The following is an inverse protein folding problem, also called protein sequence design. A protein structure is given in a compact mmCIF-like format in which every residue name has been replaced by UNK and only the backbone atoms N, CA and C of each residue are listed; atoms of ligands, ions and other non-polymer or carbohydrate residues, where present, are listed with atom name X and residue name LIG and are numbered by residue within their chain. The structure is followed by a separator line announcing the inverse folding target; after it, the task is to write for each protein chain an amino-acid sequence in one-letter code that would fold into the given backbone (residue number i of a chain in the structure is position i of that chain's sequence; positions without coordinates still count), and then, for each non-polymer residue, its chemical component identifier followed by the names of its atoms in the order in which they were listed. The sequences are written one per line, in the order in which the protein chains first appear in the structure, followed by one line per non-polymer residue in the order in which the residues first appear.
data_IF_361198510553
#
_entry.id   IF_361198510553
#
_cell.length_a   1.000
_cell.length_b   1.000
_cell.length_c   1.000
_cell.angle_alpha   90.00
_cell.angle_beta   90.00
_cell.angle_gamma   90.00
#
_symmetry.space_group_name_H-M   'P 1'
#
loop_
_entity.id
_entity.type
_entity.pdbx_description
1 polymer ?
#
# COMPACT_ATOMS: atom_id res chain seq x y z
N UNK A 1 14.53 -42.85 -24.25
CA UNK A 1 13.41 -42.87 -23.25
C UNK A 1 14.35 -42.09 -21.45
N UNK A 2 15.49 -41.95 -21.78
CA UNK A 2 15.89 -41.66 -20.21
C UNK A 2 15.82 -39.75 -20.45
N UNK A 3 16.27 -39.67 -21.88
CA UNK A 3 16.63 -38.01 -21.62
C UNK A 3 15.32 -37.30 -21.76
N UNK A 4 13.70 -38.14 -22.01
CA UNK A 4 12.48 -37.60 -21.83
C UNK A 4 12.11 -37.05 -20.73
N UNK A 5 12.25 -38.45 -19.76
CA UNK A 5 11.72 -38.57 -18.44
C UNK A 5 13.00 -37.34 -17.29
N UNK A 6 13.95 -37.07 -17.98
CA UNK A 6 15.09 -36.09 -17.23
C UNK A 6 14.30 -34.41 -17.78
N UNK A 7 13.98 -34.25 -18.70
CA UNK A 7 13.69 -33.07 -19.46
C UNK A 7 12.32 -33.07 -18.54
N UNK A 8 11.02 -33.66 -18.77
CA UNK A 8 9.53 -33.98 -17.82
C UNK A 8 10.47 -33.83 -16.04
N UNK A 9 11.28 -34.16 -15.33
CA UNK A 9 11.31 -33.59 -14.23
C UNK A 9 11.66 -32.42 -14.42
N UNK A 10 12.63 -31.55 -15.41
CA UNK A 10 13.03 -30.27 -14.85
C UNK A 10 11.88 -29.29 -15.12
N UNK A 11 10.61 -30.16 -16.31
CA UNK A 11 9.40 -28.72 -16.64
C UNK A 11 8.99 -29.23 -14.96
N UNK A 12 8.77 -29.86 -14.40
CA UNK A 12 7.97 -30.42 -13.34
C UNK A 12 8.54 -29.36 -12.06
N UNK A 13 9.88 -29.20 -12.02
CA UNK A 13 10.99 -28.65 -10.96
C UNK A 13 10.39 -26.96 -11.02
N UNK A 14 10.26 -26.56 -12.49
CA UNK A 14 10.08 -25.07 -12.73
C UNK A 14 8.71 -24.70 -12.63
N UNK A 15 7.75 -25.72 -12.61
CA UNK A 15 6.31 -25.57 -12.29
C UNK A 15 5.94 -25.60 -10.97
N UNK A 16 6.75 -26.09 -9.85
CA UNK A 16 6.50 -26.10 -8.90
C UNK A 16 6.91 -25.19 -8.36
N UNK A 17 7.39 -23.93 -8.91
CA UNK A 17 8.18 -22.69 -8.35
C UNK A 17 7.55 -21.09 -8.58
N UNK A 18 6.59 -21.54 -9.46
CA UNK A 18 5.08 -20.51 -9.49
C UNK A 18 3.85 -20.48 -8.03
N UNK A 19 4.49 -21.22 -7.34
CA UNK A 19 3.41 -21.33 -5.28
C UNK A 19 4.03 -19.75 -5.23
N UNK A 20 3.55 -18.58 -5.91
CA UNK A 20 3.60 -17.25 -5.78
C UNK A 20 3.21 -17.04 -4.03
N UNK A 21 4.49 -17.09 -3.75
CA UNK A 21 4.49 -16.47 -1.92
C UNK A 21 3.77 -15.34 -2.48
N UNK A 22 2.44 -14.94 -2.24
CA UNK A 22 2.01 -13.63 -2.04
C UNK A 22 2.66 -13.22 -0.51
N UNK A 23 3.00 -11.94 -0.62
CA UNK A 23 3.51 -11.32 0.76
C UNK A 23 2.53 -11.74 1.59
N UNK A 24 1.80 -12.65 1.98
CA UNK A 24 0.55 -12.86 3.45
C UNK A 24 0.92 -14.15 3.26
N UNK A 25 2.28 -14.77 3.64
CA UNK A 25 2.32 -16.31 3.63
C UNK A 25 2.50 -16.15 5.65
N UNK A 26 1.90 -17.16 6.12
CA UNK A 26 1.59 -17.28 7.44
C UNK A 26 3.37 -16.76 8.25
N UNK A 27 4.48 -16.67 7.69
CA UNK A 27 5.15 -15.83 8.36
C UNK A 27 5.53 -14.22 7.74
N UNK A 28 5.31 -14.06 6.96
CA UNK A 28 5.00 -12.73 6.42
C UNK A 28 3.97 -11.97 7.18
N UNK A 29 2.95 -12.83 7.80
CA UNK A 29 1.76 -11.69 8.42
C UNK A 29 1.96 -11.67 9.89
N UNK A 30 2.75 -13.06 10.47
CA UNK A 30 3.60 -13.00 12.09
C UNK A 30 4.73 -11.62 12.14
N UNK A 31 5.39 -11.72 11.03
CA UNK A 31 6.58 -11.05 11.44
C UNK A 31 5.76 -8.94 11.31
N UNK A 32 4.75 -8.91 10.24
CA UNK A 32 4.65 -7.72 9.91
C UNK A 32 3.77 -6.72 11.15
N UNK A 33 2.48 -7.92 11.78
CA UNK A 33 2.26 -7.66 13.27
C UNK A 33 2.79 -7.38 13.83
N UNK A 34 4.24 -8.36 14.12
CA UNK A 34 4.95 -7.72 15.52
C UNK A 34 5.98 -6.45 15.24
N UNK A 35 6.20 -6.19 13.77
CA UNK A 35 6.55 -4.98 13.89
C UNK A 35 5.99 -3.48 13.54
N UNK A 36 4.52 -4.17 13.62
CA UNK A 36 3.31 -2.89 13.19
C UNK A 36 3.69 -1.90 14.94
N UNK A 37 3.23 -0.50 15.39
CA UNK A 37 3.34 -0.03 15.87
C UNK A 37 1.97 -0.13 16.96
N UNK A 38 1.13 -0.45 15.74
CA UNK A 38 -0.52 -0.19 16.65
C UNK A 38 -0.59 -1.64 17.57
N UNK A 39 -1.75 -1.50 18.58
CA UNK A 39 -2.11 -2.61 19.18
C UNK A 39 -2.96 -3.51 17.96
N UNK A 40 -2.53 -5.10 18.30
CA UNK A 40 -3.40 -5.98 17.63
C UNK A 40 -4.90 -6.00 17.80
N UNK A 41 -5.59 -5.60 18.62
CA UNK A 41 -6.48 -4.79 18.18
C UNK A 41 -6.86 -4.20 17.38
N UNK A 42 -6.14 -2.74 17.40
CA UNK A 42 -6.23 -1.53 16.44
C UNK A 42 -6.00 -2.15 15.02
N UNK A 43 -4.79 -3.62 14.94
CA UNK A 43 -4.62 -4.21 13.36
C UNK A 43 -5.84 -4.88 12.83
N UNK A 44 -6.41 -5.74 14.18
CA UNK A 44 -7.73 -6.19 13.99
C UNK A 44 -8.67 -5.30 13.79
N UNK A 45 -8.86 -4.49 13.99
CA UNK A 45 -10.61 -3.46 13.43
C UNK A 45 -10.39 -2.90 11.94
N UNK A 46 -8.73 -2.26 11.80
CA UNK A 46 -8.54 -1.76 10.67
C UNK A 46 -8.20 -2.58 9.53
N UNK A 47 -8.17 -3.70 9.83
CA UNK A 47 -8.45 -5.13 8.80
C UNK A 47 -9.60 -5.55 8.53
N UNK A 48 -10.76 -5.53 9.50
CA UNK A 48 -12.27 -5.37 8.77
C UNK A 48 -12.67 -4.74 8.17
N UNK A 49 -12.12 -3.34 8.87
CA UNK A 49 -12.92 -1.79 8.19
C UNK A 49 -12.25 -2.12 6.76
N UNK A 50 -11.14 -2.31 6.48
CA UNK A 50 -10.41 -2.43 5.17
C UNK A 50 -11.31 -3.86 4.10
N UNK A 51 -11.24 -4.68 4.92
CA UNK A 51 -11.99 -5.60 3.93
C UNK A 51 -13.77 -5.20 3.62
N UNK A 52 -14.21 -4.68 4.58
CA UNK A 52 -15.99 -4.45 4.78
C UNK A 52 -15.86 -3.11 3.37
N UNK A 53 -14.94 -2.26 3.52
CA UNK A 53 -14.98 -1.24 2.76
C UNK A 53 -14.55 -1.67 1.49
N UNK A 54 -13.55 -2.33 1.02
CA UNK A 54 -12.90 -2.98 -0.34
C UNK A 54 -14.34 -3.88 -0.65
N UNK A 55 -15.20 -4.75 0.20
CA UNK A 55 -16.06 -5.35 -0.72
C UNK A 55 -17.07 -4.45 -1.07
N UNK A 56 -17.98 -3.56 -0.66
CA UNK A 56 -18.69 -2.53 -0.91
C UNK A 56 -18.23 -1.83 -2.46
N UNK A 57 -16.71 -1.24 -2.16
CA UNK A 57 -16.15 -1.11 -3.14
C UNK A 57 -15.99 -1.65 -4.35
N UNK A 58 -16.18 -3.57 -4.23
CA UNK A 58 -15.84 -3.86 -5.78
C UNK A 58 -17.68 -4.33 -6.11
N UNK A 59 -18.30 -4.09 -4.57
CA UNK A 59 -19.61 -4.56 -5.52
C UNK A 59 -20.48 -3.17 -6.26
N UNK A 60 -19.81 -2.06 -6.10
CA UNK A 60 -20.47 -0.87 -6.88
C UNK A 60 -19.90 -0.89 -7.88
N UNK A 61 -18.44 -1.35 -8.42
CA UNK A 61 -17.73 -1.61 -9.56
C UNK A 61 -17.10 -2.97 -9.85
N UNK A 62 -16.97 -3.57 -10.34
CA UNK A 62 -15.44 -4.93 -10.22
C UNK A 62 -14.71 -4.48 -10.76
N UNK A 63 -14.56 -3.19 -11.83
CA UNK A 63 -12.98 -2.71 -11.99
C UNK A 63 -12.48 -1.93 -11.11
N UNK A 64 -12.99 -1.35 -10.23
CA UNK A 64 -12.50 -1.09 -8.83
C UNK A 64 -11.34 -1.90 -8.27
N UNK A 65 -11.60 -3.46 -8.37
CA UNK A 65 -10.52 -4.15 -7.32
C UNK A 65 -8.97 -3.93 -7.87
N UNK A 66 -8.98 -3.96 -9.27
CA UNK A 66 -7.37 -3.60 -9.97
C UNK A 66 -7.20 -2.12 -9.80
N UNK A 67 -7.83 -1.07 -10.07
CA UNK A 67 -7.81 0.63 -9.93
C UNK A 67 -8.13 0.68 -8.89
N UNK A 68 -8.61 0.81 -7.76
CA UNK A 68 -8.86 1.47 -6.50
C UNK A 68 -7.86 0.25 -5.41
N UNK A 69 -7.06 1.40 -4.71
CA UNK A 69 -6.04 0.25 -3.23
C UNK A 69 -6.97 1.32 -2.15
N UNK A 70 -7.04 0.58 -1.64
CA UNK A 70 -8.01 0.83 0.29
C UNK A 70 -6.70 0.61 1.08
N UNK A 71 -6.07 1.25 2.04
CA UNK A 71 -5.51 1.52 3.32
C UNK A 71 -6.26 2.16 4.59
N UNK A 72 -6.47 0.83 5.43
CA UNK A 72 -7.04 1.70 6.84
C UNK A 72 -5.56 1.53 7.90
N UNK A 73 -5.42 2.67 8.52
CA UNK A 73 -4.60 3.02 9.49
C UNK A 73 -5.17 3.33 11.01
N UNK A 74 -5.49 2.72 12.07
CA UNK A 74 -5.88 3.38 13.09
C UNK A 74 -7.50 4.27 12.44
N UNK A 75 -8.22 3.76 11.88
CA UNK A 75 -9.41 4.11 11.59
C UNK A 75 -9.05 5.21 10.59
N UNK A 76 -8.21 5.58 10.37
CA UNK A 76 -8.12 6.33 8.93
C UNK A 76 -7.78 6.14 7.74
N UNK A 77 -9.00 6.22 7.00
CA UNK A 77 -8.84 5.43 5.43
C UNK A 77 -8.10 6.16 4.42
N UNK A 78 -7.05 5.90 3.35
CA UNK A 78 -6.67 6.09 2.37
C UNK A 78 -7.12 5.24 1.31
N UNK A 79 -7.42 6.56 0.41
CA UNK A 79 -8.27 6.21 -1.28
C UNK A 79 -6.88 6.13 -2.01
N UNK A 80 -6.39 5.36 -3.20
CA UNK A 80 -5.66 5.63 -3.99
C UNK A 80 -5.95 4.91 -5.50
N UNK A 81 -5.48 5.45 -5.95
CA UNK A 81 -5.49 4.42 -7.97
C UNK A 81 -6.06 5.59 -8.90
N UNK A 82 -6.97 4.99 -9.58
CA UNK A 82 -7.30 5.73 -10.41
C UNK A 82 -8.98 5.45 -11.39
N UNK A 83 -9.76 5.99 -11.59
CA UNK A 83 -11.26 5.74 -11.78
C UNK A 83 -11.46 7.23 -12.79
N UNK A 84 -13.03 6.23 -13.54
CA UNK A 84 -13.01 7.04 -14.93
C UNK A 84 -13.76 8.77 -14.72
N UNK A 85 -14.17 9.52 -13.68
CA UNK A 85 -14.46 10.67 -13.59
C UNK A 85 -14.43 11.26 -12.33
N UNK A 86 -14.96 12.23 -11.98
CA UNK A 86 -14.77 13.22 -10.84
C UNK A 86 -15.93 12.52 -9.85
N UNK A 87 -17.27 11.76 -10.23
CA UNK A 87 -18.34 11.59 -9.89
C UNK A 87 -17.96 9.66 -8.98
N UNK A 88 -17.52 9.47 -10.15
CA UNK A 88 -17.06 8.05 -9.22
C UNK A 88 -15.71 7.87 -7.50
N UNK A 89 -14.55 9.20 -7.68
CA UNK A 89 -14.16 9.45 -7.00
C UNK A 89 -15.10 10.28 -5.46
N UNK A 90 -16.16 11.15 -6.29
CA UNK A 90 -17.06 11.30 -4.92
C UNK A 90 -17.40 10.41 -4.06
N UNK A 91 -18.08 9.32 -5.40
CA UNK A 91 -18.96 8.15 -4.53
C UNK A 91 -18.28 7.28 -3.71
N UNK A 92 -16.54 7.36 -4.26
CA UNK A 92 -15.97 6.37 -3.42
C UNK A 92 -15.23 7.18 -1.50
N UNK A 93 -15.47 8.19 -1.90
CA UNK A 93 -15.26 9.33 -0.63
C UNK A 93 -16.45 9.19 0.21
N UNK A 94 -17.59 8.80 -0.20
CA UNK A 94 -18.77 9.34 0.44
C UNK A 94 -19.02 7.98 0.82
N UNK A 95 -18.97 6.50 0.60
CA UNK A 95 -19.02 5.64 0.34
C UNK A 95 -17.49 4.87 1.79
N UNK A 96 -16.71 5.64 2.22
CA UNK A 96 -15.39 5.42 2.84
C UNK A 96 -16.36 6.02 3.92
N UNK A 97 -16.54 7.46 4.02
CA UNK A 97 -17.08 7.98 5.09
C UNK A 97 -18.59 7.47 5.80
N UNK A 98 -18.56 6.59 4.90
CA UNK A 98 -19.92 5.64 5.74
C UNK A 98 -19.72 4.44 6.06
N UNK A 99 -18.20 4.29 6.70
CA UNK A 99 -17.71 2.98 7.30
C UNK A 99 -17.81 3.35 8.31
N UNK A 100 -18.32 2.17 9.10
CA UNK A 100 -18.61 1.93 10.40
C UNK A 100 -16.83 2.39 11.21
N UNK A 101 -16.47 3.12 12.17
CA UNK A 101 -15.43 3.61 13.28
C UNK A 101 -14.45 4.29 12.09
N UNK A 102 -14.98 5.03 11.32
CA UNK A 102 -14.02 5.95 10.28
C UNK A 102 -13.62 6.98 10.83
N UNK A 103 -12.29 7.45 11.35
CA UNK A 103 -11.83 8.78 12.03
C UNK A 103 -11.67 9.82 11.09
N UNK A 104 -11.18 9.02 10.05
CA UNK A 104 -10.65 10.34 8.52
C UNK A 104 -10.72 9.64 6.97
N UNK A 105 -10.76 10.52 6.25
CA UNK A 105 -10.83 9.70 4.90
C UNK A 105 -9.74 10.62 3.95
N UNK A 106 -8.29 10.55 3.83
CA UNK A 106 -7.82 10.78 2.77
C UNK A 106 -8.40 10.21 1.33
N UNK A 107 -8.56 10.76 0.40
CA UNK A 107 -9.18 10.79 -1.09
C UNK A 107 -7.81 10.88 -2.25
N UNK A 108 -6.53 9.96 -2.38
CA UNK A 108 -5.78 10.69 -3.54
C UNK A 108 -5.70 9.91 -4.58
N UNK A 109 -7.09 9.83 -5.05
CA UNK A 109 -8.00 9.18 -6.27
C UNK A 109 -7.61 10.00 -7.43
N UNK A 110 -7.10 9.38 -8.06
CA UNK A 110 -6.73 10.83 -9.50
C UNK A 110 -7.88 10.06 -10.75
N UNK A 111 -8.38 10.90 -11.44
CA UNK A 111 -9.10 10.65 -12.90
C UNK A 111 -7.79 9.92 -13.47
N UNK A 112 -8.73 9.00 -14.79
CA UNK A 112 -7.74 8.38 -15.77
C UNK A 112 -7.43 9.57 -16.77
N UNK A 113 -6.13 9.24 -17.56
CA UNK A 113 -5.82 10.15 -18.46
C UNK A 113 -5.61 9.46 -19.48
N UNK A 114 -5.33 9.54 -20.26
CA UNK A 114 -5.16 8.53 -21.85
C UNK A 114 -3.64 7.87 -21.12
N UNK A 115 -3.31 6.66 -21.38
CA UNK A 115 -2.24 5.86 -20.90
C UNK A 115 -1.00 6.43 -21.71
N UNK A 116 0.11 6.69 -20.88
CA UNK A 116 1.22 7.02 -21.33
C UNK A 116 2.23 5.78 -20.73
N UNK A 117 2.92 5.15 -21.41
CA UNK A 117 3.72 3.96 -21.07
C UNK A 117 4.75 4.61 -20.29
N UNK A 118 5.30 5.29 -20.81
CA UNK A 118 6.92 6.15 -20.69
C UNK A 118 6.85 6.82 -19.25
N UNK A 119 5.65 7.63 -18.94
CA UNK A 119 5.15 8.20 -18.07
C UNK A 119 4.74 7.19 -16.77
N UNK A 120 4.10 5.84 -16.83
CA UNK A 120 4.14 4.87 -15.98
C UNK A 120 4.91 3.91 -15.41
N UNK A 121 6.36 3.77 -16.72
CA UNK A 121 7.42 3.73 -16.19
C UNK A 121 8.17 3.83 -15.21
N UNK A 122 8.41 5.37 -15.54
CA UNK A 122 9.03 6.36 -14.36
C UNK A 122 8.70 6.28 -13.14
N UNK A 123 7.31 6.31 -13.42
CA UNK A 123 6.63 6.21 -11.97
C UNK A 123 6.39 4.91 -10.82
N UNK A 124 6.69 3.62 -12.06
CA UNK A 124 7.29 2.44 -11.61
C UNK A 124 8.95 2.67 -10.90
N UNK A 125 9.51 2.93 -11.90
CA UNK A 125 10.95 3.12 -11.56
C UNK A 125 11.60 4.21 -9.87
N UNK A 126 10.32 5.58 -9.74
CA UNK A 126 10.55 6.21 -8.50
C UNK A 126 10.15 5.42 -7.65
N UNK A 127 8.61 4.70 -7.81
CA UNK A 127 8.59 3.78 -6.35
C UNK A 127 9.34 2.82 -6.09
N UNK A 128 9.99 1.75 -6.95
CA UNK A 128 10.95 0.97 -6.92
C UNK A 128 12.27 1.60 -6.34
N UNK A 129 12.83 2.59 -6.61
CA UNK A 129 14.14 2.77 -5.57
C UNK A 129 13.47 3.50 -4.61
N UNK A 130 12.72 4.17 -4.31
CA UNK A 130 12.10 4.97 -2.75
C UNK A 130 12.07 3.45 -2.13
N UNK A 131 11.50 2.53 -2.49
CA UNK A 131 11.65 1.57 -1.66
C UNK A 131 12.51 0.70 -1.30
N UNK A 132 13.51 0.47 -2.20
CA UNK A 132 15.12 -0.28 -2.11
C UNK A 132 15.79 0.76 -1.29
N UNK A 133 15.40 2.26 -1.29
CA UNK A 133 15.97 2.93 -0.21
C UNK A 133 15.48 3.09 1.10
N UNK A 134 14.31 2.88 1.33
CA UNK A 134 13.70 2.42 2.85
C UNK A 134 14.12 1.49 3.66
N UNK A 135 14.44 -0.23 2.63
CA UNK A 135 14.67 -1.13 2.89
C UNK A 135 16.25 -1.08 3.67
N UNK A 136 16.86 -0.56 2.82
CA UNK A 136 18.35 -0.81 3.15
C UNK A 136 18.69 0.40 4.64
N UNK A 137 17.87 1.39 4.24
CA UNK A 137 17.97 2.28 5.93
C UNK A 137 17.73 1.55 7.18
N UNK A 138 18.78 1.03 8.05
CA UNK A 138 18.31 0.48 9.11
C UNK A 138 17.78 1.37 10.23
N UNK A 139 17.67 2.56 10.18
CA UNK A 139 16.40 3.53 10.89
C UNK A 139 14.87 3.44 10.70
N UNK A 140 14.83 2.86 9.77
CA UNK A 140 13.55 2.44 8.76
C UNK A 140 12.87 1.65 9.05
N UNK A 141 11.54 1.36 9.39
CA UNK A 141 10.31 0.35 9.10
C UNK A 141 9.86 0.57 8.18
N UNK A 142 10.44 0.11 7.15
CA UNK A 142 10.04 -0.15 5.60
C UNK A 142 8.74 -0.76 5.38
N UNK A 143 8.60 -2.05 6.08
CA UNK A 143 6.90 -2.22 6.57
C UNK A 143 5.71 -1.67 6.63
N UNK A 144 6.18 -0.90 7.50
CA UNK A 144 4.93 0.69 7.94
C UNK A 144 4.55 1.68 7.00
N UNK A 145 5.27 1.17 5.70
CA UNK A 145 5.20 2.32 4.63
C UNK A 145 4.35 1.82 3.65
N UNK A 146 3.36 2.70 2.84
CA UNK A 146 3.06 2.03 1.26
C UNK A 146 2.95 3.39 1.14
N UNK A 147 3.75 3.12 -0.58
CA UNK A 147 4.25 4.57 -1.32
C UNK A 147 3.41 3.55 -2.84
N UNK A 148 3.05 5.02 -3.26
CA UNK A 148 2.13 5.32 -4.45
C UNK A 148 2.90 6.23 -5.34
N UNK A 149 3.51 6.18 -6.61
CA UNK A 149 3.94 7.35 -7.60
C UNK A 149 2.59 7.62 -8.93
N UNK A 150 2.76 8.48 -8.38
CA UNK A 150 1.68 9.28 -10.57
C UNK A 150 2.38 10.65 -10.41
N UNK A 151 2.37 10.76 -11.53
CA UNK A 151 3.30 11.71 -12.85
C UNK A 151 4.43 12.47 -11.69
N UNK A 152 5.10 11.54 -10.91
CA UNK A 152 6.74 11.63 -10.30
C UNK A 152 6.48 12.35 -9.01
N UNK A 153 5.14 12.66 -8.89
CA UNK A 153 4.32 12.81 -7.44
C UNK A 153 4.50 11.37 -6.45
N UNK A 154 5.19 11.58 -5.23
CA UNK A 154 5.32 10.52 -4.52
C UNK A 154 4.38 10.31 -3.42
N UNK A 155 3.43 9.44 -3.16
CA UNK A 155 2.75 9.50 -1.84
C UNK A 155 3.11 8.61 -0.81
N UNK A 156 2.81 8.74 -0.17
CA UNK A 156 3.41 7.81 1.45
C UNK A 156 2.36 7.94 2.36
N UNK A 157 1.94 6.59 2.92
CA UNK A 157 1.25 6.52 3.86
C UNK A 157 2.07 5.06 5.01
N UNK A 158 1.46 5.84 6.27
CA UNK A 158 2.18 4.78 6.92
C UNK A 158 2.15 5.54 8.77
N UNK A 159 2.95 5.02 9.61
CA UNK A 159 3.22 4.57 10.63
C UNK A 159 4.51 4.99 11.10
N UNK A 160 5.27 6.51 11.28
CA UNK A 160 6.18 6.34 12.01
C UNK A 160 6.80 6.11 13.77
N UNK A 161 7.50 5.17 13.89
CA UNK A 161 7.89 5.12 15.30
C UNK A 161 8.33 6.85 16.38
N UNK A 162 8.83 7.04 15.67
CA UNK A 162 9.74 8.29 15.82
C UNK A 162 8.92 9.81 14.71
N UNK A 163 9.61 10.97 15.35
CA UNK A 163 9.43 11.67 14.34
C UNK A 163 10.70 11.85 13.70
N UNK A 164 11.85 11.32 14.30
CA UNK A 164 13.13 11.15 13.09
C UNK A 164 13.28 10.73 12.07
N UNK A 165 12.56 9.34 12.12
CA UNK A 165 12.10 7.96 11.39
C UNK A 165 11.25 8.68 10.61
N UNK A 166 10.31 9.56 10.86
CA UNK A 166 9.34 10.18 9.63
C UNK A 166 10.05 11.36 8.97
N UNK A 167 10.82 11.83 9.33
CA UNK A 167 11.90 12.86 8.57
C UNK A 167 12.79 12.36 7.50
N UNK A 168 13.33 11.13 8.69
CA UNK A 168 14.37 10.41 7.10
C UNK A 168 13.58 9.61 5.93
N UNK A 169 12.65 9.37 5.93
CA UNK A 169 11.21 8.63 5.26
C UNK A 169 10.80 9.69 3.79
N UNK A 170 10.69 10.98 5.04
CA UNK A 170 10.30 12.32 3.88
C UNK A 170 11.92 12.49 3.19
N UNK A 171 13.06 12.34 3.58
CA UNK A 171 14.19 13.29 3.36
C UNK A 171 14.62 11.98 2.14
N UNK A 172 14.43 10.45 2.50
CA UNK A 172 14.74 9.71 1.39
C UNK A 172 14.08 9.51 -0.22
N UNK A 173 12.36 10.27 0.14
CA UNK A 173 11.91 10.03 -1.06
C UNK A 173 11.95 11.52 -1.13
N UNK A 174 12.59 12.75 -1.22
CA UNK A 174 13.04 14.06 -1.69
C UNK A 174 14.21 13.59 -2.96
N UNK A 175 15.08 12.72 -2.48
CA UNK A 175 16.39 12.61 -3.10
C UNK A 175 16.56 11.61 -3.93
N UNK A 176 14.90 10.91 -3.97
CA UNK A 176 15.11 10.24 -5.67
C UNK A 176 14.78 10.88 -6.75
N UNK A 177 15.60 10.33 -7.62
CA UNK A 177 15.75 11.23 -9.10
C UNK A 177 14.61 11.29 -9.84
N UNK A 178 14.03 12.53 -10.60
CA UNK A 178 13.03 12.79 -11.25
C UNK A 178 11.80 13.39 -9.64
N UNK A 179 11.70 13.49 -8.60
CA UNK A 179 10.54 13.67 -7.91
C UNK A 179 10.12 15.10 -7.82
N UNK A 180 8.80 15.16 -8.43
CA UNK A 180 8.66 16.83 -8.54
C UNK A 180 7.97 16.91 -7.07
N UNK A 181 7.71 15.82 -6.50
CA UNK A 181 7.10 16.84 -5.36
C UNK A 181 6.64 15.30 -4.13
N UNK A 182 6.34 15.28 -3.09
CA UNK A 182 6.11 14.47 -1.90
C UNK A 182 5.29 14.88 -1.43
N UNK A 183 4.22 13.96 -1.06
CA UNK A 183 3.06 14.25 -0.62
C UNK A 183 2.97 12.83 1.41
N UNK A 184 3.06 13.17 2.07
CA UNK A 184 3.44 12.14 3.42
C UNK A 184 2.12 12.29 4.16
N UNK A 185 1.81 11.29 3.98
CA UNK A 185 0.85 11.17 5.21
C UNK A 185 1.02 9.84 6.16
N UNK A 186 2.22 10.51 7.41
CA UNK A 186 2.69 9.63 8.34
C UNK A 186 2.07 9.78 9.47
N UNK A 187 1.93 8.94 10.08
CA UNK A 187 1.05 9.30 11.55
C UNK A 187 2.25 8.51 12.61
N UNK A 188 2.26 9.51 13.60
CA UNK A 188 3.05 9.23 15.05
C UNK A 188 2.67 8.39 15.42
N UNK A 189 3.35 6.99 16.03
CA UNK A 189 2.78 6.38 17.51
C UNK A 189 2.15 7.14 17.97
N UNK A 190 2.52 8.11 18.72
CA UNK A 190 2.24 9.09 19.68
C UNK A 190 0.77 9.91 19.44
N UNK A 191 0.33 10.04 18.08
CA UNK A 191 -1.27 10.11 17.53
C UNK A 191 -2.03 8.46 17.66
N UNK A 192 -1.30 7.63 17.44
CA UNK A 192 -2.41 6.60 17.88
C UNK A 192 -2.97 6.34 18.91
N UNK A 193 -4.26 5.74 19.25
CA UNK A 193 -5.17 5.70 19.83
C UNK A 193 -4.57 4.60 20.66
N UNK A 194 -4.54 5.09 21.95
CA UNK A 194 -4.37 4.40 23.34
C UNK A 194 -5.45 3.83 23.54
N UNK A 195 -5.34 2.61 23.36
CA UNK A 195 -6.31 1.13 23.99
C UNK A 195 -6.36 1.63 25.92
N UNK A 196 -6.97 2.02 26.10
CA UNK A 196 -7.55 2.13 28.09
C UNK A 196 -7.64 1.00 28.08
N UNK A 197 -6.97 -0.19 28.70
CA UNK A 197 -6.90 -1.82 29.20
C UNK A 197 -7.78 -1.29 30.11
#
# INVERSE_FOLDING_TARGET
MKNNLAVSLLIFLILSGCVGVSSKGIFGTGVSVATDPRTVGTQIDDSIMQKNLSTRVILMNKDYFLSVKIKVLDGRIFLTGKVENPEEKLKLTKLAWETQGVRSVRNDIKIKEEFNFKQSAKDILITSQLTTALIINKKIKATNYQIDTYKKKIYIYGIALTSEEKDLVISEAKEILDVENVIASIILVEDLRIQKE
#
